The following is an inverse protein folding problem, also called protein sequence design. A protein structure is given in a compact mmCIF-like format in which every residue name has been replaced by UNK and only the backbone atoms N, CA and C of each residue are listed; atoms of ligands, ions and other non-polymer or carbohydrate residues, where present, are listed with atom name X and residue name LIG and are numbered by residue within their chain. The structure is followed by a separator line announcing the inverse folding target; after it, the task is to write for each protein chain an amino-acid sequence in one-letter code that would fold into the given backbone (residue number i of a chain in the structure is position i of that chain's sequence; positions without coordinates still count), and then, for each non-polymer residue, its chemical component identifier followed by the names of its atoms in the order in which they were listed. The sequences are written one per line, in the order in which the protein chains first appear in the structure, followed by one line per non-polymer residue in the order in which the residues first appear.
data_IF_835526883613
#
_entry.id   IF_835526883613
#
_cell.length_a   1.000
_cell.length_b   1.000
_cell.length_c   1.000
_cell.angle_alpha   90.00
_cell.angle_beta   90.00
_cell.angle_gamma   90.00
#
_symmetry.space_group_name_H-M   'P 1'
#
loop_
_entity.id
_entity.type
_entity.pdbx_description
1 polymer ?
#
# COMPACT_ATOMS: atom_id res chain seq x y z
N UNK A 1 -1.08 -10.47 -13.86
CA UNK A 1 -0.99 -9.22 -13.23
C UNK A 1 -1.42 -7.83 -13.73
N UNK A 2 -0.92 -7.69 -15.25
CA UNK A 2 -1.54 -6.54 -16.01
C UNK A 2 -2.00 -7.31 -17.17
N UNK A 3 -1.89 -7.95 -18.01
CA UNK A 3 -2.23 -8.99 -18.87
C UNK A 3 -3.92 -9.15 -18.15
N UNK A 4 -4.39 -9.46 -17.10
CA UNK A 4 -5.71 -10.16 -16.73
C UNK A 4 -6.99 -8.95 -17.10
N UNK A 5 -6.38 -7.42 -16.05
CA UNK A 5 -6.66 -6.40 -16.13
C UNK A 5 -7.00 -6.06 -17.98
N UNK A 6 -6.19 -5.68 -18.61
CA UNK A 6 -6.34 -5.25 -19.91
C UNK A 6 -7.56 -6.38 -20.57
N UNK A 7 -7.18 -7.61 -20.34
CA UNK A 7 -8.32 -8.67 -20.85
C UNK A 7 -9.83 -8.28 -20.60
N UNK A 8 -10.15 -7.98 -18.92
CA UNK A 8 -11.12 -7.83 -18.56
C UNK A 8 -11.94 -6.50 -19.16
N UNK A 9 -10.69 -5.29 -19.48
CA UNK A 9 -11.24 -4.06 -20.30
C UNK A 9 -11.36 -4.25 -21.50
N UNK A 10 -11.24 -5.58 -22.27
CA UNK A 10 -11.20 -5.40 -23.69
C UNK A 10 -12.53 -6.35 -23.96
N UNK A 11 -12.84 -7.22 -23.04
CA UNK A 11 -14.05 -8.50 -23.22
C UNK A 11 -15.03 -7.31 -22.56
N UNK A 12 -15.29 -6.34 -21.65
CA UNK A 12 -15.92 -4.97 -21.50
C UNK A 12 -16.22 -4.11 -22.57
N UNK A 13 -15.00 -3.86 -23.62
CA UNK A 13 -15.40 -2.89 -24.57
C UNK A 13 -16.12 -3.95 -25.92
N UNK A 14 -15.56 -4.84 -26.11
CA UNK A 14 -16.14 -5.70 -27.19
C UNK A 14 -17.51 -5.67 -26.84
N UNK A 15 -18.17 -6.14 -25.46
CA UNK A 15 -19.89 -6.40 -24.89
C UNK A 15 -20.54 -4.62 -25.14
N UNK A 16 -19.59 -3.99 -24.81
CA UNK A 16 -20.35 -2.48 -25.03
C UNK A 16 -20.72 -2.23 -26.60
N UNK A 17 -19.57 -2.48 -27.52
CA UNK A 17 -19.84 -2.41 -29.23
C UNK A 17 -20.27 -3.30 -29.43
N UNK A 18 -20.93 -4.39 -29.72
CA UNK A 18 -22.10 -5.32 -29.31
C UNK A 18 -23.22 -4.14 -29.05
N UNK A 19 -23.55 -3.97 -27.71
CA UNK A 19 -24.53 -3.48 -27.70
C UNK A 19 -25.04 -2.32 -28.26
N UNK A 20 -23.84 -1.44 -28.74
CA UNK A 20 -24.42 -0.03 -29.46
C UNK A 20 -24.34 -0.38 -30.84
N UNK A 21 -24.54 -1.68 -31.54
CA UNK A 21 -23.84 -2.28 -32.50
C UNK A 21 -25.52 -3.13 -32.88
N UNK A 22 -27.19 -3.20 -31.81
CA UNK A 22 -27.63 -4.47 -32.56
C UNK A 22 -29.10 -3.34 -33.22
N UNK A 23 -29.16 -3.95 -34.43
CA UNK A 23 -30.61 -3.92 -35.25
C UNK A 23 -31.44 -4.10 -34.23
N UNK A 24 -32.59 -3.05 -34.40
CA UNK A 24 -34.04 -2.46 -33.54
C UNK A 24 -35.15 -4.35 -33.46
N UNK A 25 -34.60 -5.65 -34.69
CA UNK A 25 -34.94 -6.42 -34.74
C UNK A 25 -34.51 -7.80 -35.53
N UNK A 26 -34.21 -8.63 -34.82
CA UNK A 26 -34.48 -9.92 -34.81
C UNK A 26 -33.77 -10.68 -33.08
N UNK A 27 -34.87 -10.85 -32.55
CA UNK A 27 -34.83 -11.01 -30.63
C UNK A 27 -34.15 -12.23 -30.37
N UNK A 28 -33.25 -13.27 -30.79
CA UNK A 28 -32.61 -14.38 -29.69
C UNK A 28 -31.21 -14.96 -30.54
N UNK A 29 -30.96 -13.95 -31.35
CA UNK A 29 -28.94 -14.35 -31.47
C UNK A 29 -28.06 -13.90 -30.72
N UNK A 30 -28.12 -12.44 -30.14
CA UNK A 30 -27.31 -11.36 -29.84
C UNK A 30 -27.25 -11.33 -28.46
N UNK A 31 -28.71 -11.20 -27.61
CA UNK A 31 -28.52 -11.05 -26.35
C UNK A 31 -27.70 -12.04 -25.81
N UNK A 32 -27.72 -13.74 -25.87
CA UNK A 32 -27.41 -14.67 -25.48
C UNK A 32 -25.65 -14.25 -25.65
N UNK A 33 -25.21 -13.99 -26.71
CA UNK A 33 -23.83 -13.45 -26.86
C UNK A 33 -23.30 -12.30 -26.31
N UNK A 34 -24.31 -11.66 -25.65
CA UNK A 34 -23.77 -10.40 -25.17
C UNK A 34 -23.50 -10.60 -23.60
N UNK A 35 -24.54 -11.64 -22.89
CA UNK A 35 -24.52 -11.96 -21.77
C UNK A 35 -23.73 -13.04 -21.56
N UNK A 36 -23.04 -13.87 -22.26
CA UNK A 36 -21.86 -14.56 -22.00
C UNK A 36 -20.39 -13.77 -22.05
N UNK A 37 -20.47 -12.59 -22.92
CA UNK A 37 -19.18 -11.46 -22.95
C UNK A 37 -19.27 -10.90 -21.50
N UNK A 38 -20.40 -10.55 -20.97
CA UNK A 38 -20.27 -10.08 -19.77
C UNK A 38 -20.28 -10.72 -18.34
N UNK A 39 -20.73 -12.31 -18.93
CA UNK A 39 -20.29 -13.77 -17.82
C UNK A 39 -18.70 -13.77 -17.31
N UNK A 40 -18.23 -14.03 -18.58
CA UNK A 40 -16.45 -14.08 -19.02
C UNK A 40 -15.83 -12.88 -18.46
N UNK A 41 -16.48 -11.26 -18.94
CA UNK A 41 -15.79 -10.43 -17.86
C UNK A 41 -15.51 -10.01 -16.32
N UNK A 42 -17.11 -10.68 -16.31
CA UNK A 42 -17.49 -10.77 -14.48
C UNK A 42 -16.52 -11.83 -14.41
N UNK A 43 -16.27 -13.07 -14.46
CA UNK A 43 -15.26 -13.92 -14.15
C UNK A 43 -14.21 -13.81 -14.01
N UNK A 44 -13.65 -13.23 -14.99
CA UNK A 44 -12.23 -12.60 -14.99
C UNK A 44 -12.31 -11.44 -13.92
N UNK A 45 -12.37 -10.50 -13.85
CA UNK A 45 -12.77 -9.50 -12.65
C UNK A 45 -12.35 -10.08 -11.36
N UNK A 46 -13.60 -11.66 -11.39
CA UNK A 46 -13.46 -12.46 -9.90
C UNK A 46 -12.18 -12.84 -9.71
N UNK A 47 -11.66 -13.55 -10.53
CA UNK A 47 -9.94 -14.17 -10.61
C UNK A 47 -9.07 -13.15 -10.54
N UNK A 48 -9.08 -12.03 -11.37
CA UNK A 48 -7.90 -11.40 -10.98
C UNK A 48 -7.99 -10.27 -9.75
N UNK A 49 -8.98 -10.26 -8.77
CA UNK A 49 -9.08 -9.88 -7.84
C UNK A 49 -9.26 -10.54 -6.58
N UNK A 50 -9.14 -12.12 -7.15
CA UNK A 50 -8.54 -13.01 -6.13
C UNK A 50 -7.14 -13.21 -6.39
N UNK A 51 -6.01 -13.36 -7.33
CA UNK A 51 -5.16 -13.35 -7.52
C UNK A 51 -4.23 -11.73 -6.92
N UNK A 52 -4.93 -10.65 -7.18
CA UNK A 52 -4.35 -9.36 -6.23
C UNK A 52 -4.64 -9.68 -4.65
N UNK A 53 -5.50 -10.89 -4.58
CA UNK A 53 -5.79 -10.88 -3.16
C UNK A 53 -4.66 -12.40 -2.35
N UNK A 54 -4.64 -12.96 -3.40
CA UNK A 54 -3.09 -13.55 -2.98
C UNK A 54 -1.77 -13.38 -3.03
N UNK A 55 -1.49 -12.34 -3.74
CA UNK A 55 -0.50 -11.25 -4.11
C UNK A 55 -0.39 -10.54 -2.59
N UNK A 56 -1.48 -9.81 -2.15
CA UNK A 56 -1.12 -9.40 -1.13
C UNK A 56 -1.25 -9.86 0.07
N UNK A 57 -1.90 -11.17 -0.09
CA UNK A 57 -1.28 -12.26 1.23
C UNK A 57 0.01 -12.84 1.14
N UNK A 58 0.64 -12.99 -0.08
CA UNK A 58 1.99 -13.21 -0.05
C UNK A 58 3.23 -11.14 0.43
N UNK A 59 2.77 -10.67 0.66
CA UNK A 59 3.18 -9.70 0.76
C UNK A 59 2.89 -9.53 2.53
N UNK A 60 2.17 -9.94 3.34
CA UNK A 60 1.44 -10.01 4.78
C UNK A 60 2.65 -10.10 5.36
N UNK A 61 3.25 -9.39 5.94
CA UNK A 61 4.40 -10.17 7.26
C UNK A 61 3.83 -10.78 7.95
N UNK A 62 4.24 -11.85 8.72
CA UNK A 62 4.26 -12.89 9.60
C UNK A 62 3.49 -12.21 10.85
N UNK A 63 4.52 -10.84 11.12
CA UNK A 63 4.43 -10.34 12.38
C UNK A 63 3.18 -10.05 12.97
N UNK A 64 2.07 -9.39 11.26
CA UNK A 64 0.97 -8.98 11.13
C UNK A 64 -0.30 -9.88 11.49
N UNK A 65 -0.09 -11.03 11.87
CA UNK A 65 -0.93 -12.12 12.08
C UNK A 65 -1.65 -11.67 13.32
N UNK A 66 -0.66 -11.07 14.87
CA UNK A 66 -0.63 -10.26 15.88
C UNK A 66 -1.55 -9.18 16.00
N UNK A 67 -2.04 -8.61 14.60
CA UNK A 67 -2.07 -7.00 14.65
C UNK A 67 -0.88 -6.06 14.61
N UNK A 68 -1.44 -5.41 14.04
CA UNK A 68 -0.29 -4.02 13.73
C UNK A 68 0.40 -3.57 15.09
N UNK A 69 -0.82 -3.47 16.14
CA UNK A 69 0.42 -2.90 17.21
C UNK A 69 1.19 -3.58 17.97
N UNK A 70 1.10 -5.34 18.00
CA UNK A 70 1.75 -6.22 18.64
C UNK A 70 3.35 -5.81 17.29
N UNK A 71 3.25 -5.95 16.07
CA UNK A 71 4.46 -5.96 14.54
C UNK A 71 4.83 -4.61 15.16
N UNK A 72 5.00 -3.12 15.34
CA UNK A 72 5.50 -2.44 15.56
C UNK A 72 6.47 -2.41 17.08
N UNK A 73 5.58 -2.79 18.03
CA UNK A 73 6.18 -3.05 19.46
C UNK A 73 7.21 -3.74 19.52
N UNK A 74 7.57 -5.17 18.08
CA UNK A 74 7.96 -6.41 17.93
C UNK A 74 9.58 -5.58 17.01
N UNK A 75 8.80 -4.62 15.85
CA UNK A 75 10.41 -3.94 15.01
C UNK A 75 10.85 -2.79 15.88
N UNK A 76 10.14 -2.25 17.14
CA UNK A 76 10.70 -1.34 17.88
C UNK A 76 11.66 -2.50 18.31
N UNK A 77 11.42 -3.43 19.49
CA UNK A 77 12.44 -3.65 20.24
C UNK A 77 13.61 -4.34 19.98
N UNK A 78 13.67 -4.48 17.99
CA UNK A 78 14.56 -4.97 17.50
C UNK A 78 15.56 -3.55 16.91
N UNK A 79 15.31 -2.95 17.75
CA UNK A 79 15.74 -1.82 16.66
C UNK A 79 17.09 -1.36 17.49
N UNK A 80 18.16 -0.97 16.90
CA UNK A 80 19.91 -0.78 17.54
C UNK A 80 19.65 0.61 18.15
N UNK A 81 18.27 1.57 17.78
CA UNK A 81 18.06 3.28 18.43
C UNK A 81 17.21 2.27 19.43
N UNK A 82 16.85 2.58 20.75
CA UNK A 82 15.75 2.53 22.03
C UNK A 82 14.87 3.64 21.13
N UNK A 83 13.73 3.15 21.24
CA UNK A 83 12.87 3.15 20.56
C UNK A 83 11.77 3.56 21.42
N UNK A 84 10.88 4.00 22.12
CA UNK A 84 9.33 4.32 22.65
C UNK A 84 8.18 3.97 21.10
N UNK A 85 7.08 3.54 21.48
CA UNK A 85 5.94 3.01 21.03
C UNK A 85 4.51 3.33 21.23
N UNK A 86 3.64 4.34 20.45
CA UNK A 86 2.77 4.27 20.97
C UNK A 86 1.60 4.23 19.70
N UNK A 87 0.70 3.51 20.29
CA UNK A 87 -0.64 2.64 18.82
C UNK A 87 -1.84 3.50 19.65
N UNK A 88 -2.58 4.23 19.12
CA UNK A 88 -3.95 4.46 19.41
C UNK A 88 -4.52 4.14 17.98
N UNK A 89 -5.11 2.81 18.27
CA UNK A 89 -6.12 2.38 16.89
C UNK A 89 -7.58 2.26 17.09
N UNK A 90 -8.38 2.66 17.58
CA UNK A 90 -9.99 2.17 17.71
C UNK A 90 -10.33 1.32 16.63
N UNK A 91 -10.41 1.10 15.49
CA UNK A 91 -10.71 0.15 14.51
C UNK A 91 -9.48 -0.75 14.05
N UNK A 92 -9.30 -1.61 13.85
CA UNK A 92 -8.51 -2.41 12.80
C UNK A 92 -8.44 -2.04 11.45
N UNK A 93 -7.66 -1.58 11.21
CA UNK A 93 -7.43 -1.12 9.39
C UNK A 93 -7.33 -2.08 8.64
N UNK A 94 -7.61 -2.12 7.03
CA UNK A 94 -7.50 -3.28 6.56
C UNK A 94 -5.76 -3.58 6.33
N UNK A 95 -5.87 -5.32 6.07
CA UNK A 95 -5.09 -5.75 5.81
C UNK A 95 -3.48 -5.24 5.03
N UNK A 96 -4.42 -4.56 3.79
CA UNK A 96 -3.08 -3.81 3.37
C UNK A 96 -2.83 -2.60 3.90
N UNK A 97 -3.61 -1.69 4.46
CA UNK A 97 -3.02 -0.37 5.37
C UNK A 97 -1.93 -0.62 6.76
N UNK A 98 -2.27 -1.99 7.16
CA UNK A 98 -1.59 -2.74 8.12
C UNK A 98 0.13 -2.97 7.49
N UNK A 99 -0.12 -3.40 6.55
CA UNK A 99 1.03 -4.45 5.64
C UNK A 99 2.23 -2.63 5.58
N UNK A 100 1.42 -2.05 4.75
CA UNK A 100 2.09 -0.30 4.67
C UNK A 100 2.46 0.27 5.39
N UNK A 101 1.89 0.13 6.83
CA UNK A 101 2.09 0.97 8.21
C UNK A 101 3.43 0.59 8.64
N UNK A 102 3.67 -0.85 8.69
CA UNK A 102 4.37 -1.91 9.17
C UNK A 102 6.07 -1.63 8.30
N UNK A 103 5.88 -1.73 7.00
CA UNK A 103 7.37 -1.70 6.16
C UNK A 103 7.29 0.11 6.09
N UNK A 104 6.67 0.57 6.32
CA UNK A 104 6.94 2.15 6.31
C UNK A 104 7.73 2.12 7.77
N UNK A 105 7.20 2.00 8.64
CA UNK A 105 7.71 1.88 9.99
C UNK A 105 8.97 1.28 10.07
N UNK A 106 9.41 0.08 9.26
CA UNK A 106 10.77 -0.57 9.23
C UNK A 106 11.92 -0.21 8.75
N UNK A 107 11.20 0.93 7.61
CA UNK A 107 12.13 1.37 6.85
C UNK A 107 12.57 2.34 7.31
N UNK A 108 11.86 3.44 7.96
CA UNK A 108 12.48 4.97 8.47
C UNK A 108 13.22 4.30 9.70
N UNK A 109 12.64 3.14 10.58
CA UNK A 109 13.39 2.89 11.89
C UNK A 109 14.88 2.26 11.42
N UNK A 110 14.83 1.79 9.93
CA UNK A 110 16.20 1.54 9.61
C UNK A 110 16.93 2.60 9.01
N UNK A 111 16.25 3.58 8.93
CA UNK A 111 16.90 4.85 8.40
C UNK A 111 17.68 5.28 9.60
N UNK A 112 16.79 5.31 10.28
CA UNK A 112 17.39 6.38 11.76
C UNK A 112 18.68 5.51 12.74
N UNK A 113 18.49 4.04 12.27
CA UNK A 113 19.92 3.42 12.88
C UNK A 113 21.25 3.30 11.78
N UNK A 114 21.02 3.62 10.67
CA UNK A 114 22.01 3.67 9.41
C UNK A 114 22.67 5.40 9.09
N UNK A 115 21.63 6.28 9.41
CA UNK A 115 21.68 7.77 9.08
C UNK A 115 21.70 8.29 10.34
N UNK A 116 20.93 8.86 10.67
CA UNK A 116 20.53 9.65 11.62
C UNK A 116 21.75 9.98 13.33
N UNK A 117 22.49 8.64 13.63
CA UNK A 117 23.53 9.06 14.70
C UNK A 117 22.57 9.73 16.13
N UNK A 118 21.29 8.79 15.99
CA UNK A 118 20.51 9.43 17.07
C UNK A 118 20.70 8.44 18.29
N UNK A 119 20.34 9.02 19.48
CA UNK A 119 20.36 8.28 20.62
C UNK A 119 18.40 7.47 21.16
N UNK A 120 17.46 7.70 20.80
CA UNK A 120 16.71 7.57 20.79
C UNK A 120 15.37 7.67 19.69
N UNK A 121 14.62 6.95 19.93
CA UNK A 121 13.24 7.25 18.85
C UNK A 121 12.59 7.21 19.29
N UNK A 122 11.15 7.90 18.63
CA UNK A 122 9.84 6.99 19.05
C UNK A 122 9.06 6.82 17.61
N UNK A 123 8.10 6.12 17.65
CA UNK A 123 7.10 5.72 16.42
C UNK A 123 5.71 5.41 17.47
N UNK A 124 5.12 6.36 16.55
CA UNK A 124 3.63 6.48 17.06
C UNK A 124 2.80 6.06 15.53
N UNK A 125 1.68 5.23 16.40
CA UNK A 125 0.78 4.67 14.96
C UNK A 125 -0.42 5.36 15.86
N UNK A 126 -1.56 6.39 15.04
CA UNK A 126 -2.69 6.98 15.50
C UNK A 126 -3.65 6.92 14.67
N UNK A 127 -5.09 6.94 14.67
CA UNK A 127 -6.02 6.79 14.06
C UNK A 127 -6.66 8.14 14.22
N UNK A 128 -6.19 9.06 12.75
CA UNK A 128 -6.88 10.39 12.21
C UNK A 128 -8.34 10.52 11.82
N UNK A 129 -9.52 10.16 12.30
CA UNK A 129 -10.74 10.15 10.87
C UNK A 129 -10.65 8.98 10.29
N UNK A 130 -10.36 9.16 9.02
CA UNK A 130 -10.41 7.91 8.17
C UNK A 130 -8.36 8.16 7.88
N UNK A 131 -7.86 8.29 8.29
CA UNK A 131 -6.28 8.31 8.06
C UNK A 131 -5.76 7.37 9.18
N UNK A 132 -4.98 6.62 9.14
CA UNK A 132 -3.69 5.72 9.90
C UNK A 132 -2.45 6.68 10.03
N UNK A 133 -1.86 7.46 11.15
CA UNK A 133 -0.95 8.12 10.50
C UNK A 133 -0.21 7.43 11.40
N UNK A 134 1.36 6.96 10.87
CA UNK A 134 2.99 6.93 11.27
C UNK A 134 3.76 8.03 11.81
N UNK A 135 4.25 8.03 12.56
CA UNK A 135 5.20 9.17 12.73
C UNK A 135 6.55 8.14 13.65
N UNK A 136 7.58 8.45 12.71
CA UNK A 136 9.14 7.89 12.93
C UNK A 136 9.49 9.45 12.97
N UNK A 137 9.93 9.51 14.84
CA UNK A 137 11.12 10.53 14.71
C UNK A 137 12.43 10.14 15.59
N UNK A 138 13.26 10.72 15.19
CA UNK A 138 14.62 11.08 15.92
C UNK A 138 15.39 12.28 16.73
N UNK A 139 16.25 11.35 17.51
CA UNK A 139 17.01 13.07 18.42
C UNK A 139 18.54 13.15 17.21
N UNK A 140 18.58 12.63 15.91
CA UNK A 140 19.74 12.53 15.80
C UNK A 140 20.50 14.02 15.12
N UNK A 141 21.14 13.95 13.90
CA UNK A 141 21.38 14.73 13.33
C UNK A 141 20.92 15.52 11.66
N UNK A 142 19.77 15.36 11.89
CA UNK A 142 18.85 15.64 10.71
C UNK A 142 19.55 15.47 9.41
N UNK A 143 18.77 16.19 8.64
CA UNK A 143 19.49 15.94 6.88
C UNK A 143 18.55 14.81 6.32
N UNK A 144 17.94 14.40 6.65
CA UNK A 144 16.90 13.54 6.02
C UNK A 144 16.18 14.05 4.67
N UNK A 145 16.88 13.44 2.96
CA UNK A 145 15.90 14.34 2.15
C UNK A 145 15.76 13.18 1.12
N UNK A 146 14.53 13.43 0.33
CA UNK A 146 13.91 12.73 -0.99
C UNK A 146 15.06 13.01 -2.19
N UNK A 147 15.86 11.79 -2.28
CA UNK A 147 16.40 12.02 -3.54
C UNK A 147 16.38 10.39 -4.30
N UNK A 148 16.06 11.22 -5.70
CA UNK A 148 16.15 10.44 -7.18
C UNK A 148 16.92 10.96 -7.92
N UNK A 149 17.39 10.12 -8.34
CA UNK A 149 19.23 10.02 -9.28
C UNK A 149 19.19 8.78 -10.18
N UNK A 150 18.50 9.07 -10.94
CA UNK A 150 18.41 8.02 -12.33
C UNK A 150 18.02 6.61 -12.00
N UNK A 151 19.08 5.85 -11.73
CA UNK A 151 19.25 4.50 -11.60
C UNK A 151 18.63 3.88 -10.37
N UNK A 152 18.97 4.76 -9.18
CA UNK A 152 18.64 4.84 -7.93
C UNK A 152 17.96 5.65 -7.18
N UNK A 153 16.87 5.06 -6.07
CA UNK A 153 16.00 5.42 -5.92
C UNK A 153 16.50 5.66 -3.99
N UNK A 154 16.48 6.73 -3.01
CA UNK A 154 16.55 6.56 -1.54
C UNK A 154 15.25 5.70 -0.97
N UNK A 155 15.60 4.77 -0.17
CA UNK A 155 14.74 4.28 0.66
C UNK A 155 13.62 5.21 1.17
N UNK A 156 13.10 6.39 1.12
CA UNK A 156 12.51 7.55 1.58
C UNK A 156 11.40 7.86 0.24
N UNK A 157 12.69 8.06 -0.90
CA UNK A 157 11.41 7.56 -2.24
C UNK A 157 11.00 6.72 -2.56
N UNK A 158 11.44 5.67 -2.55
CA UNK A 158 10.29 4.19 -2.26
C UNK A 158 9.28 4.25 -1.42
N UNK A 159 9.35 4.66 -0.32
CA UNK A 159 8.39 4.99 0.44
C UNK A 159 7.57 6.10 0.29
N UNK A 160 7.70 6.82 -0.45
CA UNK A 160 7.25 7.84 -0.74
C UNK A 160 6.06 7.44 -2.34
N UNK A 161 6.34 6.57 -3.17
CA UNK A 161 5.79 5.65 -4.15
C UNK A 161 4.98 4.90 -3.66
N UNK A 162 5.00 3.94 -2.17
CA UNK A 162 3.94 2.79 -1.82
C UNK A 162 2.97 3.97 -0.98
N UNK A 163 3.46 4.89 -0.64
CA UNK A 163 2.17 5.10 0.13
C UNK A 163 1.50 6.29 -0.33
N UNK A 164 1.98 6.68 -1.75
CA UNK A 164 1.22 7.19 -2.72
C UNK A 164 0.26 6.12 -3.61
N UNK A 165 0.39 5.13 -3.58
CA UNK A 165 -0.43 3.73 -4.27
C UNK A 165 -1.39 3.29 -3.51
N UNK A 166 -1.57 4.10 -2.49
CA UNK A 166 -2.94 3.84 -1.29
C UNK A 166 -3.47 5.30 -1.19
N UNK A 167 -3.59 5.99 -1.74
CA UNK A 167 -3.86 7.65 -1.88
C UNK A 167 -3.11 8.37 -0.33
N UNK A 168 -2.48 7.71 0.03
CA UNK A 168 -1.70 8.59 1.30
C UNK A 168 -0.70 9.26 0.65
N UNK A 169 0.43 10.14 2.04
CA UNK A 169 0.94 10.47 2.03
C UNK A 169 2.17 10.90 2.73
N UNK A 170 3.58 10.95 2.28
CA UNK A 170 4.47 10.97 3.01
C UNK A 170 5.11 12.56 3.30
N UNK A 171 5.58 13.44 4.66
CA UNK A 171 6.09 14.36 5.01
C UNK A 171 7.44 13.80 5.34
N UNK A 172 8.05 14.88 5.21
CA UNK A 172 9.99 14.72 5.87
C UNK A 172 9.91 16.47 6.41
N UNK A 173 9.91 16.36 7.85
CA UNK A 173 10.88 17.35 8.21
C UNK A 173 12.61 17.04 8.93
N UNK A 174 13.47 17.25 8.56
CA UNK A 174 14.62 17.02 9.05
C UNK A 174 15.73 18.05 8.84
N UNK A 175 15.35 19.36 9.35
CA UNK A 175 16.67 20.43 9.19
C UNK A 175 18.15 19.73 9.56
N UNK A 176 19.03 20.46 8.65
CA UNK A 176 20.06 20.39 9.19
C UNK A 176 20.91 20.47 10.62
N UNK A 177 20.82 19.80 11.71
CA UNK A 177 21.65 19.99 13.03
C UNK A 177 20.66 19.29 13.75
N UNK A 178 19.54 18.38 13.42
CA UNK A 178 18.68 18.00 14.28
C UNK A 178 17.07 18.64 14.43
N UNK A 179 16.00 17.60 14.44
CA UNK A 179 14.70 18.23 15.30
C UNK A 179 14.26 19.19 14.86
#
# INVERSE_FOLDING_TARGET
TQAQLVAVAMRLGQAREKLDHLPDKDQTTDLAAVRRLLDEAHRGAKEAITDLRDLARGIHPPALDTGLENALATLAARSPVPTEVTVDIQTRPSGVIEAISYFCAAELLANVAQHAHASRASLTCAQHGPWLRVVVRDNGRGGAALIRDGSSSSGLAGLCDRVGAVDGHLSIASPPGGP
#
